data_IF_549026987325
#
_entry.id   IF_549026987325
#
_cell.length_a   1.000
_cell.length_b   1.000
_cell.length_c   1.000
_cell.angle_alpha   90.00
_cell.angle_beta   90.00
_cell.angle_gamma   90.00
#
_symmetry.space_group_name_H-M   'P 1'
#
loop_
_entity.id
_entity.type
_entity.pdbx_description
1 polymer ?
#
# COMPACT_ATOMS: atom_id res chain seq x y z
N UNK A 1 -5.83 42.56 12.02
CA UNK A 1 -6.07 42.58 13.25
C UNK A 1 -5.08 41.48 14.16
N UNK A 2 -3.57 41.06 14.20
CA UNK A 2 -3.05 40.00 14.61
C UNK A 2 -3.27 40.62 15.91
N UNK A 3 -3.99 39.44 16.59
CA UNK A 3 -4.05 38.90 18.20
C UNK A 3 -2.63 38.98 18.67
N UNK A 4 -1.94 39.86 19.13
CA UNK A 4 -0.45 39.43 19.99
C UNK A 4 -1.05 38.02 20.93
N UNK A 5 -0.79 37.34 20.58
CA UNK A 5 -1.15 35.62 21.02
C UNK A 5 0.32 35.15 21.66
N UNK A 6 0.23 35.30 22.84
CA UNK A 6 1.64 34.19 23.81
C UNK A 6 2.07 33.00 22.68
N UNK A 7 3.56 32.55 22.70
CA UNK A 7 3.75 31.38 22.22
C UNK A 7 3.49 29.91 22.58
N UNK A 8 2.62 29.58 23.71
CA UNK A 8 1.95 28.57 24.29
C UNK A 8 0.66 29.23 23.28
N UNK A 9 -0.53 30.05 23.24
CA UNK A 9 -1.73 30.43 22.65
C UNK A 9 -1.84 29.90 20.65
N UNK A 10 -0.68 30.49 20.25
CA UNK A 10 0.01 30.32 18.84
C UNK A 10 0.18 28.72 18.72
N UNK A 11 0.82 28.04 19.50
CA UNK A 11 0.71 26.21 19.24
C UNK A 11 -0.53 26.07 19.90
N UNK A 12 -1.20 26.38 20.62
CA UNK A 12 -2.51 25.94 20.74
C UNK A 12 -3.67 25.84 19.90
N UNK A 13 -3.58 27.58 19.05
CA UNK A 13 -4.27 27.82 17.75
C UNK A 13 -4.31 26.71 16.70
N UNK A 14 -2.57 26.37 16.24
CA UNK A 14 -1.95 25.93 15.27
C UNK A 14 -2.79 24.25 15.16
N UNK A 15 -2.43 23.90 16.75
CA UNK A 15 -3.04 22.20 16.62
C UNK A 15 -4.48 22.48 16.81
N UNK A 16 -5.48 23.45 16.98
CA UNK A 16 -6.56 23.30 16.66
C UNK A 16 -7.03 23.06 15.11
N UNK A 17 -6.39 24.53 14.86
CA UNK A 17 -6.45 24.83 13.06
C UNK A 17 -6.01 23.04 12.48
N UNK A 18 -4.98 22.40 12.28
CA UNK A 18 -4.48 21.09 11.77
C UNK A 18 -5.39 19.82 12.58
N UNK A 19 -6.12 19.77 13.43
CA UNK A 19 -7.27 19.13 14.17
C UNK A 19 -8.52 19.25 12.88
N UNK A 20 -8.67 20.16 13.47
CA UNK A 20 -9.87 20.54 12.77
C UNK A 20 -10.06 20.28 10.81
N UNK A 21 -8.83 20.42 9.97
CA UNK A 21 -8.40 19.98 8.91
C UNK A 21 -8.33 18.57 8.47
N UNK A 22 -7.81 17.83 9.27
CA UNK A 22 -7.39 16.25 9.54
C UNK A 22 -8.98 15.84 9.86
N UNK A 23 -9.89 16.25 10.96
CA UNK A 23 -11.28 15.36 11.04
C UNK A 23 -12.24 15.98 9.90
N UNK A 24 -11.74 16.80 8.67
CA UNK A 24 -12.85 17.27 7.76
C UNK A 24 -12.14 16.37 6.92
N UNK A 25 -11.02 16.28 6.41
CA UNK A 25 -9.99 15.74 4.94
C UNK A 25 -9.85 14.33 4.82
N UNK A 26 -9.17 13.85 6.07
CA UNK A 26 -8.74 12.59 6.19
C UNK A 26 -9.56 11.61 6.20
N UNK A 27 -10.85 11.36 6.61
CA UNK A 27 -12.11 10.81 6.76
C UNK A 27 -12.07 10.45 5.66
N UNK A 28 -12.36 11.43 4.51
CA UNK A 28 -13.18 10.78 3.26
C UNK A 28 -12.12 10.23 2.67
N UNK A 29 -10.56 10.88 2.51
CA UNK A 29 -9.32 10.21 1.40
C UNK A 29 -9.44 8.94 2.35
N UNK A 30 -9.40 8.87 3.81
CA UNK A 30 -9.89 7.03 4.14
C UNK A 30 -10.27 6.69 3.62
N UNK A 31 -11.96 6.36 3.04
CA UNK A 31 -12.84 6.22 2.59
C UNK A 31 -12.73 5.36 1.06
N UNK A 32 -12.33 6.82 0.17
CA UNK A 32 -11.72 6.61 -0.57
C UNK A 32 -10.41 5.74 -1.20
N UNK A 33 -9.82 5.19 -0.33
CA UNK A 33 -9.04 4.46 -0.60
C UNK A 33 -9.06 3.26 -0.05
N UNK A 34 -9.98 3.01 0.81
CA UNK A 34 -10.52 1.10 1.23
C UNK A 34 -11.50 1.45 0.03
N UNK A 35 -11.95 2.06 -0.76
CA UNK A 35 -12.89 1.08 -1.76
C UNK A 35 -12.22 1.18 -2.90
N UNK A 36 -10.47 1.94 -3.15
CA UNK A 36 -9.62 1.30 -4.27
C UNK A 36 -9.12 -0.25 -3.71
N UNK A 37 -8.68 -0.43 -2.73
CA UNK A 37 -8.13 -1.67 -2.13
C UNK A 37 -9.22 -2.86 -2.17
N UNK A 38 -10.35 -2.51 -1.97
CA UNK A 38 -11.51 -3.24 -2.19
C UNK A 38 -11.64 -3.94 -3.64
N UNK A 39 -11.44 -2.93 -4.75
CA UNK A 39 -12.04 -2.95 -5.79
C UNK A 39 -10.58 -4.05 -6.61
N UNK A 40 -9.28 -3.67 -5.97
CA UNK A 40 -8.23 -4.05 -6.03
C UNK A 40 -8.06 -5.99 -5.67
N UNK A 41 -8.99 -5.98 -4.85
CA UNK A 41 -8.70 -7.76 -4.07
C UNK A 41 -10.05 -8.60 -4.72
N UNK A 42 -11.15 -7.66 -5.46
CA UNK A 42 -12.16 -8.66 -5.79
C UNK A 42 -11.93 -9.55 -6.84
N UNK A 43 -11.27 -9.25 -7.64
CA UNK A 43 -11.26 -10.41 -8.91
C UNK A 43 -10.29 -11.56 -8.23
N UNK A 44 -9.67 -11.93 -7.08
CA UNK A 44 -9.28 -12.49 -6.62
C UNK A 44 -10.34 -13.74 -6.14
N UNK A 45 -11.31 -12.53 -5.35
CA UNK A 45 -12.92 -13.59 -5.11
C UNK A 45 -13.12 -13.85 -6.43
N UNK A 46 -13.91 -13.21 -7.05
CA UNK A 46 -14.33 -13.35 -8.11
C UNK A 46 -13.99 -14.42 -8.64
N UNK A 47 -12.55 -14.91 -9.09
CA UNK A 47 -11.34 -16.11 -9.43
C UNK A 47 -12.31 -17.39 -9.17
N UNK A 48 -13.73 -17.21 -7.82
CA UNK A 48 -13.85 -19.01 -7.33
C UNK A 48 -14.79 -19.22 -8.36
N UNK A 49 -15.37 -18.31 -9.28
CA UNK A 49 -16.71 -18.52 -10.12
C UNK A 49 -15.99 -18.22 -11.29
N UNK A 50 -15.66 -17.27 -11.61
CA UNK A 50 -15.31 -16.47 -12.93
C UNK A 50 -14.58 -17.19 -13.69
N UNK A 51 -13.38 -17.94 -13.16
CA UNK A 51 -12.19 -18.68 -13.72
C UNK A 51 -13.06 -19.63 -14.71
N UNK A 52 -14.26 -20.58 -14.40
CA UNK A 52 -15.07 -21.82 -14.40
C UNK A 52 -15.37 -21.27 -15.59
N UNK A 53 -16.76 -19.99 -15.41
CA UNK A 53 -17.49 -19.51 -15.85
C UNK A 53 -16.90 -18.95 -17.60
N UNK A 54 -15.70 -18.45 -17.20
CA UNK A 54 -15.22 -17.67 -18.67
C UNK A 54 -13.97 -19.07 -19.29
N UNK A 55 -13.73 -20.24 -18.80
CA UNK A 55 -13.08 -21.26 -19.11
C UNK A 55 -11.53 -20.31 -19.46
N UNK A 56 -11.21 -19.71 -18.33
CA UNK A 56 -9.51 -19.45 -18.20
C UNK A 56 -9.15 -19.98 -17.56
N UNK A 57 -7.46 -20.32 -18.03
CA UNK A 57 -7.04 -20.84 -17.05
C UNK A 57 -6.43 -19.81 -15.99
N UNK A 58 -5.55 -20.61 -14.58
CA UNK A 58 -4.94 -19.91 -13.58
C UNK A 58 -3.72 -19.17 -14.31
N UNK A 59 -3.22 -19.10 -15.46
CA UNK A 59 -2.04 -18.51 -16.40
C UNK A 59 -2.62 -16.98 -17.05
N UNK A 60 -3.50 -17.49 -17.46
CA UNK A 60 -4.64 -16.27 -17.90
C UNK A 60 -5.04 -15.43 -16.60
N UNK A 61 -5.52 -15.76 -16.03
CA UNK A 61 -6.43 -15.03 -14.52
C UNK A 61 -4.88 -14.15 -14.12
N UNK A 62 -4.09 -15.05 -13.99
CA UNK A 62 -2.42 -14.64 -13.54
C UNK A 62 -2.37 -13.55 -14.30
N UNK A 63 -2.24 -13.58 -15.06
CA UNK A 63 -2.09 -12.26 -16.77
C UNK A 63 -3.19 -11.35 -16.57
N UNK A 64 -4.12 -11.68 -16.67
CA UNK A 64 -5.68 -10.68 -16.37
C UNK A 64 -5.10 -9.91 -15.32
N UNK A 65 -5.12 -10.44 -14.06
CA UNK A 65 -4.90 -9.69 -12.80
C UNK A 65 -3.32 -9.00 -12.70
N UNK A 66 -2.52 -9.23 -13.40
CA UNK A 66 -1.20 -8.73 -13.81
C UNK A 66 -0.99 -7.37 -14.37
N UNK A 67 -1.97 -7.66 -15.46
CA UNK A 67 -2.32 -6.61 -16.63
C UNK A 67 -2.32 -4.80 -15.96
N UNK A 68 -3.58 -5.17 -15.03
CA UNK A 68 -3.71 -3.95 -14.38
C UNK A 68 -2.54 -3.56 -13.64
N UNK A 69 -1.39 -3.67 -13.04
CA UNK A 69 -0.45 -3.33 -12.79
C UNK A 69 0.76 -3.01 -13.77
N UNK A 70 0.42 -3.14 -15.51
CA UNK A 70 1.32 -2.61 -16.15
C UNK A 70 0.37 -1.33 -16.64
N UNK A 71 -1.00 -1.64 -16.81
CA UNK A 71 -1.46 -0.30 -17.06
C UNK A 71 -1.68 0.77 -16.08
N UNK A 72 -1.32 0.51 -14.53
CA UNK A 72 -1.22 1.50 -13.77
C UNK A 72 0.40 2.23 -13.54
N UNK A 73 1.34 1.16 -13.67
CA UNK A 73 2.44 1.94 -13.72
C UNK A 73 2.68 3.27 -15.13
N UNK A 74 2.44 2.42 -16.64
CA UNK A 74 2.39 3.49 -17.71
C UNK A 74 2.03 4.54 -17.03
N UNK A 75 0.91 4.51 -16.64
CA UNK A 75 -0.18 5.75 -16.48
C UNK A 75 0.24 6.87 -15.33
N UNK A 76 0.76 6.16 -14.14
CA UNK A 76 0.60 7.10 -12.66
C UNK A 76 1.73 8.24 -12.99
N UNK A 77 2.21 8.61 -13.53
CA UNK A 77 3.42 9.62 -13.67
C UNK A 77 2.86 10.40 -14.77
N UNK A 78 2.03 10.27 -15.89
CA UNK A 78 1.37 10.89 -16.74
C UNK A 78 -0.38 12.09 -15.90
N UNK A 79 -0.92 10.48 -15.23
CA UNK A 79 -1.70 10.76 -14.25
C UNK A 79 -1.54 12.04 -13.52
N UNK A 80 -0.45 11.91 -12.21
CA UNK A 80 0.24 13.16 -11.54
C UNK A 80 0.59 13.78 -12.02
N UNK A 81 1.12 14.34 -13.84
CA UNK A 81 0.99 15.63 -13.90
C UNK A 81 -0.33 16.12 -14.66
N UNK A 82 -1.27 15.51 -14.61
CA UNK A 82 -2.46 16.04 -15.39
C UNK A 82 -3.01 17.02 -13.54
N UNK A 83 -2.74 16.02 -12.93
CA UNK A 83 -3.48 16.67 -11.46
C UNK A 83 -3.09 17.97 -11.53
N UNK A 84 -1.59 18.05 -11.33
CA UNK A 84 -1.08 19.64 -11.08
C UNK A 84 -1.93 20.76 -11.98
N UNK A 85 -2.22 20.42 -13.18
CA UNK A 85 -2.82 21.02 -14.05
C UNK A 85 -4.46 21.26 -14.09
N UNK A 86 -5.18 20.23 -14.07
CA UNK A 86 -6.61 20.25 -13.52
C UNK A 86 -7.35 20.30 -12.18
N UNK A 87 -6.11 20.36 -11.45
CA UNK A 87 -6.61 20.34 -9.78
C UNK A 87 -6.74 18.95 -8.96
N UNK A 88 -6.76 18.63 -7.98
CA UNK A 88 -6.92 17.21 -6.95
C UNK A 88 -8.43 17.23 -6.69
N UNK A 89 -9.00 17.96 -6.92
CA UNK A 89 -10.74 17.56 -6.74
C UNK A 89 -10.99 16.90 -7.83
N UNK A 90 -10.56 17.86 -9.24
CA UNK A 90 -11.59 17.66 -10.28
C UNK A 90 -10.54 16.16 -10.78
N UNK A 91 -9.85 15.78 -10.72
CA UNK A 91 -8.55 15.08 -11.35
C UNK A 91 -8.89 13.98 -10.39
N UNK A 92 -8.82 13.73 -9.18
CA UNK A 92 -9.53 12.11 -8.07
C UNK A 92 -11.30 12.17 -8.66
N UNK A 93 -11.70 13.01 -8.36
CA UNK A 93 -13.09 12.50 -9.24
C UNK A 93 -13.26 12.14 -10.19
N UNK A 94 -12.36 12.82 -11.44
CA UNK A 94 -12.42 11.97 -12.71
C UNK A 94 -11.66 10.25 -12.49
N UNK A 95 -10.84 10.04 -11.53
CA UNK A 95 -9.82 8.58 -11.44
C UNK A 95 -11.07 7.79 -11.10
N UNK A 96 -11.93 8.69 -10.09
CA UNK A 96 -13.05 7.41 -9.17
C UNK A 96 -13.96 7.26 -10.20
N UNK A 97 -14.39 7.99 -10.76
CA UNK A 97 -15.75 7.64 -11.77
C UNK A 97 -15.28 6.68 -13.11
N UNK A 98 -13.87 6.98 -13.78
CA UNK A 98 -13.60 6.18 -14.85
C UNK A 98 -12.92 5.10 -14.28
N UNK A 99 -12.14 4.75 -13.07
CA UNK A 99 -12.31 3.52 -12.36
C UNK A 99 -13.10 2.74 -12.36
N UNK A 100 -14.41 3.35 -11.31
CA UNK A 100 -15.48 2.54 -10.86
C UNK A 100 -16.45 2.10 -12.39
N UNK A 101 -16.51 3.15 -12.70
CA UNK A 101 -17.08 2.81 -14.60
C UNK A 101 -16.63 1.46 -15.20
N UNK A 102 -15.05 1.42 -15.15
CA UNK A 102 -14.60 0.27 -15.67
C UNK A 102 -14.69 -1.11 -14.94
N UNK A 103 -14.68 -0.80 -13.54
CA UNK A 103 -15.00 -1.97 -12.61
C UNK A 103 -16.72 -2.44 -12.81
N UNK A 104 -17.32 -1.69 -12.83
CA UNK A 104 -18.88 -2.28 -13.74
C UNK A 104 -19.09 -3.14 -14.40
N UNK A 105 -17.96 -2.26 -15.72
CA UNK A 105 -18.63 -2.96 -17.21
C UNK A 105 -17.15 -4.32 -16.60
N UNK A 106 -16.56 -4.67 -16.12
CA UNK A 106 -16.05 -5.86 -15.98
C UNK A 106 -17.13 -6.91 -15.44
N UNK A 107 -18.01 -6.30 -14.80
CA UNK A 107 -18.79 -7.24 -14.38
C UNK A 107 -19.31 -8.04 -15.95
N UNK A 108 -18.87 -7.42 -17.15
CA UNK A 108 -19.81 -7.41 -18.68
C UNK A 108 -18.88 -8.40 -19.25
N UNK A 109 -17.99 -8.59 -19.07
CA UNK A 109 -16.98 -9.71 -19.74
C UNK A 109 -17.70 -10.95 -20.06
N UNK A 110 -17.22 -11.80 -21.37
CA UNK A 110 -17.35 -12.82 -21.83
C UNK A 110 -16.59 -13.87 -22.15
N UNK A 111 -14.93 -13.19 -22.11
CA UNK A 111 -13.79 -14.12 -22.58
C UNK A 111 -12.58 -13.48 -21.90
N UNK A 112 -11.42 -14.27 -22.00
CA UNK A 112 -10.57 -13.90 -20.94
C UNK A 112 -9.60 -12.34 -22.07
N UNK A 113 -10.27 -12.35 -23.46
CA UNK A 113 -9.77 -11.03 -24.07
C UNK A 113 -10.45 -10.15 -23.55
N UNK A 114 -11.70 -10.25 -23.14
CA UNK A 114 -12.08 -8.69 -22.82
C UNK A 114 -12.06 -8.78 -21.20
N UNK A 115 -11.69 -10.00 -20.61
CA UNK A 115 -11.46 -9.51 -19.02
C UNK A 115 -9.78 -8.77 -18.54
N UNK A 116 -8.97 -9.40 -19.80
CA UNK A 116 -7.41 -8.69 -20.01
C UNK A 116 -7.46 -7.65 -20.23
N UNK A 117 -8.17 -6.94 -21.24
CA UNK A 117 -8.33 -5.41 -22.03
C UNK A 117 -9.39 -4.82 -20.44
N UNK A 118 -10.31 -5.19 -19.80
CA UNK A 118 -11.08 -4.71 -18.80
C UNK A 118 -9.59 -4.21 -17.78
N UNK A 119 -9.02 -5.15 -17.16
CA UNK A 119 -8.37 -5.03 -16.53
C UNK A 119 -7.26 -4.00 -16.67
N UNK A 120 -6.65 -3.94 -17.97
CA UNK A 120 -5.67 -3.00 -18.25
C UNK A 120 -6.10 -1.68 -18.21
N UNK A 121 -7.57 -1.32 -18.76
CA UNK A 121 -8.12 -0.26 -18.49
C UNK A 121 -8.40 0.48 -17.43
N UNK A 122 -8.53 -0.44 -16.31
CA UNK A 122 -9.12 -0.41 -15.00
C UNK A 122 -7.61 0.28 -14.53
N UNK A 123 -6.72 -0.49 -14.43
CA UNK A 123 -5.03 0.43 -14.13
C UNK A 123 -4.36 1.85 -14.60
N UNK A 124 -4.90 1.76 -15.64
CA UNK A 124 -4.96 3.05 -16.78
C UNK A 124 -5.96 4.21 -15.86
N UNK A 125 -7.16 3.46 -15.55
CA UNK A 125 -7.95 4.85 -15.23
C UNK A 125 -8.18 5.11 -13.54
N UNK A 126 -6.99 3.94 -12.72
CA UNK A 126 -6.95 4.35 -11.30
C UNK A 126 -5.48 4.75 -11.05
N UNK A 127 -4.75 4.71 -12.32
CA UNK A 127 -3.20 5.24 -12.49
C UNK A 127 -3.14 6.68 -11.19
N UNK A 128 -1.73 6.37 -10.64
CA UNK A 128 -1.87 7.96 -10.22
C UNK A 128 -3.21 8.22 -8.88
N UNK A 129 -3.77 7.61 -8.44
CA UNK A 129 -4.74 7.69 -7.19
C UNK A 129 -4.19 7.87 -6.53
N UNK A 130 -3.36 6.90 -5.57
CA UNK A 130 -2.39 7.00 -3.90
C UNK A 130 -1.30 8.15 -4.65
N UNK A 131 -0.69 8.38 -5.19
CA UNK A 131 0.35 9.67 -5.86
C UNK A 131 -0.61 10.80 -5.03
N UNK A 132 -2.14 11.26 -5.76
CA UNK A 132 -2.97 12.27 -6.17
C UNK A 132 -3.41 12.51 -4.35
N UNK A 133 -3.52 11.58 -4.05
CA UNK A 133 -4.20 11.39 -2.44
C UNK A 133 -2.62 12.32 -1.78
N UNK A 134 -1.70 11.54 -1.71
CA UNK A 134 -0.42 12.59 -1.10
C UNK A 134 0.00 13.51 -1.55
N UNK A 135 -0.40 13.85 -2.23
CA UNK A 135 0.16 15.19 -3.48
C UNK A 135 -1.20 16.27 -2.51
N UNK A 136 -2.43 15.77 -2.77
CA UNK A 136 -3.19 16.26 -2.30
C UNK A 136 -2.99 17.08 -1.05
N UNK A 137 -2.95 16.04 0.08
CA UNK A 137 -2.53 16.04 1.34
C UNK A 137 -1.63 17.17 1.94
N UNK A 138 -0.52 17.18 0.14
CA UNK A 138 0.98 18.69 0.75
C UNK A 138 -0.04 19.77 0.61
N UNK A 139 -0.96 20.22 0.19
CA UNK A 139 -2.07 21.07 0.19
C UNK A 139 -2.47 21.46 1.47
N UNK A 140 -2.66 20.62 2.58
CA UNK A 140 -3.69 20.40 3.62
C UNK A 140 -2.31 20.77 5.08
N UNK A 141 -1.46 20.23 4.60
CA UNK A 141 -0.51 19.75 5.70
C UNK A 141 0.74 20.10 6.02
N UNK A 142 1.18 21.25 6.97
CA UNK A 142 2.99 20.98 6.92
C UNK A 142 3.12 19.88 6.75
N UNK A 143 4.68 20.28 6.69
CA UNK A 143 5.92 18.67 6.57
C UNK A 143 5.89 18.11 7.84
N UNK A 144 5.56 18.91 9.19
CA UNK A 144 5.79 18.35 10.38
C UNK A 144 4.17 17.29 10.44
N UNK A 145 3.43 18.05 10.29
CA UNK A 145 2.24 16.87 10.34
C UNK A 145 1.52 15.82 9.24
N UNK A 146 2.35 15.95 8.04
CA UNK A 146 2.14 15.11 6.87
C UNK A 146 2.74 13.36 6.89
N UNK A 147 3.79 13.40 7.81
CA UNK A 147 3.89 11.75 8.10
C UNK A 147 2.91 11.05 8.53
N UNK A 148 2.61 11.81 9.94
CA UNK A 148 1.51 11.18 10.69
C UNK A 148 0.32 11.18 10.00
N UNK A 149 -0.13 12.35 9.34
CA UNK A 149 -1.48 12.12 8.71
C UNK A 149 -1.62 10.88 6.96
N UNK A 150 -0.33 10.94 6.98
CA UNK A 150 -0.09 9.70 5.99
C UNK A 150 0.23 8.21 6.24
N UNK A 151 0.45 8.42 7.49
CA UNK A 151 0.56 6.69 8.24
C UNK A 151 -1.22 6.67 8.91
N UNK A 152 -1.48 7.59 9.35
CA UNK A 152 -3.13 7.52 9.41
C UNK A 152 -3.81 7.09 8.40
N UNK A 153 -3.76 7.56 6.95
CA UNK A 153 -3.96 7.19 6.21
C UNK A 153 -4.08 5.87 5.67
N UNK A 154 -2.75 5.58 6.04
CA UNK A 154 -2.62 4.12 5.27
C UNK A 154 -3.11 3.09 6.31
N UNK A 155 -4.00 3.63 7.40
CA UNK A 155 -4.54 2.55 7.99
C UNK A 155 -6.05 1.81 7.44
N UNK A 156 -6.19 2.15 6.07
CA UNK A 156 -7.33 2.41 5.36
C UNK A 156 -7.13 0.72 4.31
N UNK A 157 -5.38 1.08 4.34
CA UNK A 157 -5.25 -0.77 4.16
C UNK A 157 -5.38 -1.96 4.72
N UNK A 158 -5.44 -2.40 6.00
CA UNK A 158 -5.66 -3.03 6.43
C UNK A 158 -7.01 -3.52 6.92
N UNK A 159 -7.70 -2.39 6.73
CA UNK A 159 -9.07 -1.98 6.84
C UNK A 159 -9.70 -3.02 5.64
N UNK A 160 -9.35 -1.90 4.23
CA UNK A 160 -10.03 -2.59 3.27
C UNK A 160 -10.08 -3.88 2.84
N UNK A 161 -8.83 -4.60 2.92
CA UNK A 161 -8.59 -5.93 3.27
C UNK A 161 -8.73 -6.89 4.07
N UNK A 162 -9.28 -6.45 5.27
CA UNK A 162 -10.63 -7.18 5.88
C UNK A 162 -11.83 -6.95 6.02
N UNK A 163 -12.25 -5.57 5.39
CA UNK A 163 -13.58 -6.08 4.22
C UNK A 163 -13.84 -6.74 3.27
N UNK A 164 -13.05 -6.70 1.88
CA UNK A 164 -13.03 -7.17 0.71
C UNK A 164 -13.35 -8.54 0.91
N UNK A 165 -12.72 -9.46 1.77
CA UNK A 165 -12.83 -10.95 1.53
C UNK A 165 -14.34 -11.43 2.14
N UNK A 166 -15.13 -10.90 3.25
CA UNK A 166 -16.16 -10.98 3.84
C UNK A 166 -17.27 -10.72 2.42
N UNK A 167 -17.06 -9.24 2.27
CA UNK A 167 -18.08 -8.35 1.22
C UNK A 167 -18.50 -9.18 -0.12
N UNK A 168 -17.10 -9.65 -0.31
CA UNK A 168 -17.34 -10.39 -2.07
C UNK A 168 -17.46 -11.72 -1.84
N UNK A 169 -17.21 -12.49 -0.77
CA UNK A 169 -17.43 -13.92 -0.01
C UNK A 169 -19.47 -13.45 -0.26
N UNK A 170 -19.79 -12.58 0.31
CA UNK A 170 -21.28 -12.70 0.57
C UNK A 170 -22.07 -12.18 -0.48
N UNK A 171 -21.67 -11.37 -1.62
CA UNK A 171 -21.80 -11.34 -2.76
C UNK A 171 -22.33 -12.49 -3.20
N UNK A 172 -20.63 -13.08 -3.68
CA UNK A 172 -20.56 -14.52 -4.20
C UNK A 172 -21.67 -15.65 -3.88
N UNK A 173 -22.10 -15.38 -2.85
CA UNK A 173 -23.44 -17.04 -2.78
C UNK A 173 -24.35 -16.20 -2.57
N UNK A 174 -25.11 -14.75 -2.25
CA UNK A 174 -26.50 -14.23 -1.98
C UNK A 174 -26.85 -13.99 -3.32
N UNK A 175 -25.93 -13.22 -3.86
CA UNK A 175 -26.58 -12.25 -4.96
C UNK A 175 -26.46 -13.20 -6.00
N UNK A 176 -27.64 -13.46 -6.86
CA UNK A 176 -27.94 -14.59 -8.00
C UNK A 176 -29.05 -13.21 -8.55
N UNK A 177 -28.92 -12.07 -8.62
CA UNK A 177 -30.30 -11.45 -9.60
C UNK A 177 -30.31 -11.27 -10.47
N UNK A 178 -31.31 -11.28 -11.46
CA UNK A 178 -31.96 -11.53 -12.92
C UNK A 178 -31.33 -12.87 -13.46
N UNK A 179 -30.62 -13.92 -12.96
CA UNK A 179 -30.18 -15.09 -13.49
C UNK A 179 -28.96 -14.44 -14.01
N UNK A 180 -28.26 -13.71 -13.51
CA UNK A 180 -27.00 -13.25 -14.15
C UNK A 180 -25.78 -14.06 -12.56
N UNK A 181 -24.42 -14.38 -13.27
CA UNK A 181 -23.64 -14.88 -12.47
C UNK A 181 -23.15 -14.26 -11.13
N UNK A 182 -23.05 -14.70 -10.33
CA UNK A 182 -22.92 -14.12 -8.79
C UNK A 182 -21.58 -13.18 -9.08
N UNK A 183 -20.38 -13.90 -9.54
CA UNK A 183 -18.95 -13.43 -9.97
C UNK A 183 -18.94 -12.04 -10.38
N UNK A 184 -19.79 -11.97 -11.50
CA UNK A 184 -20.26 -10.42 -11.96
C UNK A 184 -20.61 -9.15 -11.12
N UNK A 185 -21.88 -9.62 -10.11
CA UNK A 185 -21.93 -8.63 -9.38
C UNK A 185 -21.01 -8.07 -8.05
N UNK A 186 -20.23 -9.03 -8.24
CA UNK A 186 -18.60 -8.57 -7.11
C UNK A 186 -18.41 -7.42 -7.73
N UNK A 187 -17.92 -6.88 -9.48
CA UNK A 187 -17.97 -6.25 -9.91
C UNK A 187 -18.47 -4.86 -9.98
N UNK A 188 -20.14 -5.11 -10.12
CA UNK A 188 -20.97 -4.55 -10.26
C UNK A 188 -21.16 -3.93 -8.85
N UNK A 189 -21.72 -4.49 -7.92
CA UNK A 189 -21.82 -3.84 -6.30
C UNK A 189 -20.78 -3.15 -6.02
N UNK A 190 -19.15 -3.45 -6.02
CA UNK A 190 -18.28 -2.74 -5.75
C UNK A 190 -17.42 -1.79 -6.38
N UNK A 191 -18.04 -1.71 -7.79
CA UNK A 191 -17.85 -0.92 -8.61
C UNK A 191 -18.76 0.29 -8.55
N UNK A 192 -19.73 0.40 -8.43
CA UNK A 192 -21.02 1.41 -8.53
C UNK A 192 -20.62 2.07 -7.38
N UNK A 193 -20.55 1.70 -5.85
CA UNK A 193 -19.53 3.45 -4.57
C UNK A 193 -18.69 4.03 -5.33
N UNK A 194 -17.99 3.52 -5.66
CA UNK A 194 -16.40 3.91 -6.89
C UNK A 194 -16.95 5.87 -7.68
N UNK A 195 -18.07 5.00 -8.78
CA UNK A 195 -18.71 5.80 -9.10
C UNK A 195 -19.28 6.96 -8.75
N UNK A 196 -20.07 6.67 -7.23
CA UNK A 196 -21.36 7.23 -6.28
C UNK A 196 -20.10 8.04 -5.47
N UNK A 197 -19.07 7.71 -5.51
CA UNK A 197 -17.68 8.75 -4.67
C UNK A 197 -17.06 9.76 -5.27
N UNK A 198 -17.12 9.12 -6.78
CA UNK A 198 -16.08 10.43 -7.75
C UNK A 198 -17.58 11.55 -7.91
N UNK A 199 -18.41 11.22 -7.82
CA UNK A 199 -19.51 12.54 -7.50
C UNK A 199 -19.25 13.43 -6.55
N UNK A 200 -19.52 12.84 -5.11
CA UNK A 200 -18.83 13.08 -3.98
C UNK A 200 -18.05 14.13 -3.74
N UNK A 201 -16.50 13.48 -4.17
CA UNK A 201 -15.40 14.04 -4.13
C UNK A 201 -15.77 15.33 -5.21
N UNK A 202 -16.51 15.72 -5.85
CA UNK A 202 -16.63 16.77 -6.57
C UNK A 202 -16.65 18.32 -5.69
N UNK A 203 -17.80 17.48 -4.52
CA UNK A 203 -18.16 18.57 -3.66
C UNK A 203 -17.63 18.75 -1.98
N UNK A 204 -17.30 17.20 -1.89
CA UNK A 204 -16.11 16.97 -0.71
C UNK A 204 -15.18 17.67 -0.47
N UNK A 205 -14.22 17.52 -1.45
CA UNK A 205 -13.05 17.59 -1.65
C UNK A 205 -12.98 19.68 -2.17
N UNK A 206 -11.72 20.04 -1.83
CA UNK A 206 -11.57 20.96 -1.93
C UNK A 206 -10.16 21.72 -2.73
N UNK A 207 -10.43 22.35 -3.47
CA UNK A 207 -8.47 22.81 -4.03
C UNK A 207 -7.66 23.70 -3.52
N UNK A 208 -7.85 23.79 -2.04
CA UNK A 208 -6.70 24.45 -1.14
C UNK A 208 -7.36 25.19 -0.01
N UNK A 209 -6.70 25.98 0.62
CA UNK A 209 -7.50 26.59 1.92
C UNK A 209 -8.19 27.83 1.54
N UNK A 210 -7.80 28.59 0.95
CA UNK A 210 -8.61 29.99 1.02
C UNK A 210 -10.31 29.52 0.08
N UNK A 211 -10.01 28.32 -0.36
CA UNK A 211 -11.32 27.89 -1.19
C UNK A 211 -11.87 27.07 -0.07
N UNK A 212 -11.94 26.81 1.01
CA UNK A 212 -12.69 25.67 2.55
C UNK A 212 -13.69 26.89 3.15
N UNK A 213 -14.48 26.83 2.21
CA UNK A 213 -15.88 27.94 3.13
C UNK A 213 -15.90 27.48 4.74
N UNK A 214 -15.57 26.51 5.39
CA UNK A 214 -15.32 25.48 6.27
C UNK A 214 -13.81 26.37 7.24
N UNK A 215 -12.81 26.73 6.85
CA UNK A 215 -11.99 27.44 7.09
C UNK A 215 -12.53 29.55 7.55
N UNK A 216 -11.55 29.76 8.89
CA UNK A 216 -11.34 31.31 8.55
C UNK A 216 -10.66 31.72 7.38
N UNK A 217 -10.64 33.12 7.37
CA UNK A 217 -10.16 33.50 6.50
C UNK A 217 -7.89 33.52 7.51
N UNK A 218 -8.16 33.75 8.16
CA UNK A 218 -6.47 33.91 9.20
C UNK A 218 -6.06 32.38 9.11
N UNK A 219 -7.04 31.53 9.28
CA UNK A 219 -6.60 29.90 9.61
C UNK A 219 -6.26 29.54 7.79
N UNK A 220 -6.42 30.18 7.17
CA UNK A 220 -6.41 29.58 4.88
C UNK A 220 -5.04 30.50 4.68
N UNK A 221 -5.11 31.54 5.40
CA UNK A 221 -3.67 32.61 5.42
C UNK A 221 -2.53 31.70 6.08
N UNK A 222 -3.02 31.84 7.42
CA UNK A 222 -1.93 31.14 8.24
C UNK A 222 -1.08 29.75 7.60
N UNK A 223 -2.18 29.10 7.03
CA UNK A 223 -1.67 27.59 6.59
C UNK A 223 -1.10 27.61 5.49
N UNK A 224 -1.45 28.74 4.54
CA UNK A 224 -1.14 28.55 2.89
C UNK A 224 0.34 29.73 3.11
N UNK A 225 0.44 30.17 4.02
CA UNK A 225 2.00 31.13 4.35
C UNK A 225 2.84 29.75 4.43
N UNK A 226 2.76 29.35 5.69
CA UNK A 226 3.31 27.87 5.99
C UNK A 226 3.69 27.12 5.01
N UNK A 227 2.76 26.62 4.17
CA UNK A 227 2.92 25.73 2.96
C UNK A 227 3.98 26.42 1.86
N UNK A 228 3.81 27.27 1.98
CA UNK A 228 4.08 27.92 0.87
C UNK A 228 5.91 28.58 0.76
N UNK A 229 6.03 28.98 2.37
CA UNK A 229 7.56 28.70 3.51
C UNK A 229 8.01 27.12 2.55
N UNK A 230 8.00 26.65 3.22
CA UNK A 230 8.33 25.23 3.19
C UNK A 230 8.39 25.14 1.69
N UNK A 231 7.50 25.35 0.36
CA UNK A 231 7.91 24.86 -0.67
C UNK A 231 8.62 25.74 -1.28
N UNK A 232 9.00 26.95 -0.78
CA UNK A 232 10.35 28.04 -1.20
C UNK A 232 11.31 27.86 -0.84
N UNK A 233 11.40 26.75 0.60
CA UNK A 233 13.05 26.87 1.10
C UNK A 233 13.24 25.22 0.64
N UNK A 234 12.58 24.61 -0.11
CA UNK A 234 13.02 23.15 -0.47
C UNK A 234 13.19 23.39 -2.44
N UNK A 235 12.37 24.70 -3.15
CA UNK A 235 12.54 24.95 -4.08
C UNK A 235 14.35 25.01 -4.23
N UNK A 236 14.87 26.30 -3.03
CA UNK A 236 16.21 26.35 -3.23
C UNK A 236 17.17 25.74 -2.82
N UNK A 237 16.71 24.33 -2.22
CA UNK A 237 17.51 23.09 -2.09
C UNK A 237 17.52 22.17 -3.13
N UNK A 238 16.71 22.69 -4.03
CA UNK A 238 17.25 21.52 -5.23
C UNK A 238 17.91 21.79 -6.48
N UNK A 239 19.34 21.00 -6.51
CA UNK A 239 19.54 20.57 -7.18
C UNK A 239 18.68 19.12 -8.58
N UNK A 240 18.61 19.33 -9.93
CA UNK A 240 18.21 18.70 -10.57
C UNK A 240 19.35 17.37 -10.41
N UNK A 241 18.28 15.82 -9.72
CA UNK A 241 18.90 14.53 -9.94
C UNK A 241 18.15 14.16 -11.29
N UNK A 242 18.85 13.06 -11.67
CA UNK A 242 18.33 12.63 -13.06
C UNK A 242 17.53 10.98 -12.33
N UNK A 243 16.11 11.14 -12.31
CA UNK A 243 15.27 9.50 -12.69
C UNK A 243 16.52 8.39 -12.85
N UNK A 244 16.82 8.39 -13.77
CA UNK A 244 17.55 7.14 -14.57
C UNK A 244 18.77 7.09 -13.68
N UNK A 245 20.01 8.11 -13.49
CA UNK A 245 20.90 7.78 -12.80
C UNK A 245 20.71 7.30 -10.84
N UNK A 246 19.57 7.94 -10.79
CA UNK A 246 19.41 7.19 -8.89
C UNK A 246 18.88 5.95 -9.23
N UNK A 247 17.96 5.36 -10.40
CA UNK A 247 18.19 3.40 -10.32
C UNK A 247 19.40 3.16 -10.91
N UNK A 248 20.40 3.44 -11.20
CA UNK A 248 21.91 2.54 -12.08
C UNK A 248 22.50 2.46 -10.30
N UNK A 249 22.23 3.41 -9.24
CA UNK A 249 23.09 2.95 -8.25
C UNK A 249 22.80 1.26 -7.38
N UNK A 250 23.75 1.13 -7.07
CA UNK A 250 23.97 -0.37 -6.62
C UNK A 250 23.06 -0.63 -5.07
N UNK A 251 23.04 0.56 -4.65
CA UNK A 251 22.33 0.27 -3.16
C UNK A 251 20.82 1.19 -3.61
N UNK A 252 20.13 1.34 -4.38
CA UNK A 252 19.00 1.89 -4.62
C UNK A 252 18.01 0.00 -5.41
N UNK A 253 19.16 0.09 -6.32
CA UNK A 253 18.88 -1.91 -7.35
C UNK A 253 18.85 -2.41 -6.08
N UNK A 254 19.51 -3.01 -5.29
CA UNK A 254 19.39 -3.89 -3.85
C UNK A 254 18.03 -3.35 -3.37
N UNK A 255 17.17 -2.52 -2.91
CA UNK A 255 16.26 -1.56 -1.91
C UNK A 255 15.48 -2.27 -3.27
N UNK A 256 15.38 -1.87 -4.28
CA UNK A 256 14.18 -2.32 -5.22
C UNK A 256 14.18 -4.40 -5.43
N UNK A 257 15.00 -4.42 -5.73
CA UNK A 257 15.12 -6.03 -5.36
C UNK A 257 13.92 -6.83 -3.99
N UNK A 258 14.68 -6.44 -2.84
CA UNK A 258 13.65 -6.42 -1.82
C UNK A 258 12.38 -6.31 -1.97
N UNK A 259 12.34 -4.97 -2.13
CA UNK A 259 10.64 -4.61 -2.20
C UNK A 259 10.12 -4.98 -2.96
N UNK A 260 11.01 -5.66 -4.33
CA UNK A 260 9.89 -5.86 -5.45
C UNK A 260 9.48 -7.60 -4.85
N UNK A 261 10.88 -8.67 -4.19
CA UNK A 261 10.37 -9.80 -4.09
C UNK A 261 9.37 -9.78 -2.77
N UNK A 262 9.46 -8.81 -2.24
CA UNK A 262 8.00 -8.54 -1.07
C UNK A 262 6.65 -8.37 -1.66
N UNK A 263 6.98 -7.46 -2.67
CA UNK A 263 5.93 -7.31 -3.41
C UNK A 263 5.13 -8.08 -4.33
N UNK A 264 6.02 -9.25 -4.85
CA UNK A 264 5.50 -10.33 -5.74
C UNK A 264 4.56 -11.36 -4.74
N UNK A 265 5.25 -11.39 -3.67
CA UNK A 265 4.96 -12.28 -2.62
C UNK A 265 3.51 -11.78 -1.90
N UNK A 266 2.98 -10.46 -1.95
CA UNK A 266 1.95 -9.72 -1.36
C UNK A 266 1.04 -10.02 -2.68
N UNK A 267 0.47 -9.78 -3.67
CA UNK A 267 0.26 -9.65 -5.19
C UNK A 267 -0.52 -11.29 -5.56
N UNK A 268 0.59 -11.96 -5.23
CA UNK A 268 0.67 -13.45 -4.83
C UNK A 268 -0.72 -13.95 -4.09
N UNK A 269 -0.26 -13.88 -2.55
CA UNK A 269 -1.28 -13.48 -2.00
C UNK A 269 -2.83 -13.28 -1.96
N UNK A 270 -2.28 -11.70 -2.03
CA UNK A 270 -4.03 -11.48 -2.64
C UNK A 270 -4.91 -11.97 -3.60
N UNK A 271 -4.14 -12.30 -4.86
CA UNK A 271 -4.95 -12.93 -5.90
C UNK A 271 -5.38 -14.50 -5.51
N UNK A 272 -4.23 -15.41 -4.77
CA UNK A 272 -4.37 -16.64 -5.16
C UNK A 272 -5.24 -16.63 -3.93
N UNK A 273 -4.65 -16.57 -2.40
CA UNK A 273 -5.06 -17.37 -1.17
C UNK A 273 -6.66 -17.22 -1.38
N UNK A 274 -8.05 -16.39 -1.70
CA UNK A 274 -8.93 -17.06 -2.22
C UNK A 274 -9.45 -18.59 -2.65
N UNK A 275 -8.78 -18.87 -3.55
CA UNK A 275 -8.38 -19.77 -4.43
C UNK A 275 -8.12 -21.45 -3.59
N UNK A 276 -6.70 -20.84 -2.88
CA UNK A 276 -5.90 -21.70 -1.93
C UNK A 276 -6.98 -21.98 -1.18
N UNK A 277 -7.84 -20.99 -0.16
CA UNK A 277 -8.22 -21.75 0.75
C UNK A 277 -9.73 -22.10 0.47
N UNK A 278 -9.93 -21.81 -0.61
CA UNK A 278 -11.26 -22.88 -1.56
C UNK A 278 -10.65 -24.16 -1.83
N UNK A 279 -9.28 -24.44 -1.95
CA UNK A 279 -9.29 -25.98 -2.77
C UNK A 279 -8.97 -26.65 -0.93
N UNK A 280 -8.43 -25.95 0.00
CA UNK A 280 -8.56 -26.78 1.40
C UNK A 280 -9.68 -27.20 1.74
N UNK A 281 -10.53 -27.09 1.75
CA UNK A 281 -12.08 -27.89 2.16
C UNK A 281 -13.38 -27.99 1.12
N UNK A 282 -13.65 -29.28 0.78
CA UNK A 282 -14.74 -29.57 -0.14
C UNK A 282 -15.98 -29.10 0.04
N UNK A 283 -16.19 -28.00 1.25
CA UNK A 283 -17.56 -27.82 1.20
C UNK A 283 -17.69 -26.14 2.00
N UNK A 284 -16.77 -25.50 1.88
CA UNK A 284 -16.47 -24.23 1.84
C UNK A 284 -17.42 -23.26 1.34
N UNK A 285 -18.24 -22.26 1.79
CA UNK A 285 -19.48 -21.51 0.88
C UNK A 285 -17.94 -20.20 0.97
N UNK A 286 -18.48 -19.24 -0.09
CA UNK A 286 -17.56 -18.45 -0.54
C UNK A 286 -17.49 -17.51 0.85
N UNK A 287 -18.58 -17.22 1.29
CA UNK A 287 -18.38 -16.43 2.70
C UNK A 287 -17.58 -16.74 3.57
N UNK A 288 -17.58 -18.66 3.50
CA UNK A 288 -16.22 -19.07 4.61
C UNK A 288 -15.09 -18.84 3.89
N UNK A 289 -15.03 -19.17 3.11
CA UNK A 289 -13.45 -18.34 2.51
C UNK A 289 -12.99 -17.17 2.80
N UNK A 290 -14.00 -15.96 2.44
CA UNK A 290 -13.83 -14.38 2.56
C UNK A 290 -13.47 -14.26 3.98
N UNK A 291 -13.97 -15.07 5.25
CA UNK A 291 -13.87 -14.65 6.45
C UNK A 291 -12.56 -15.35 7.08
N UNK A 292 -12.38 -16.70 5.94
CA UNK A 292 -11.04 -17.38 6.40
C UNK A 292 -9.93 -16.12 6.12
N UNK A 293 -10.09 -15.69 4.59
CA UNK A 293 -8.86 -14.88 4.41
C UNK A 293 -9.01 -13.70 4.89
N UNK A 294 -9.64 -13.13 5.12
CA UNK A 294 -9.42 -11.73 5.93
C UNK A 294 -9.09 -12.15 7.61
N UNK A 295 -8.43 -13.12 8.15
CA UNK A 295 -7.94 -13.26 9.01
C UNK A 295 -6.37 -13.15 8.76
N UNK A 296 -5.50 -13.75 8.67
CA UNK A 296 -3.94 -12.93 8.04
C UNK A 296 -3.95 -12.05 7.86
N UNK A 297 -4.67 -10.91 7.16
CA UNK A 297 -4.52 -9.54 7.72
C UNK A 297 -4.91 -8.87 8.59
N UNK A 298 -6.30 -9.10 9.22
CA UNK A 298 -6.27 -8.86 10.53
C UNK A 298 -4.92 -8.79 11.42
N UNK A 299 -4.43 -9.89 11.57
CA UNK A 299 -3.40 -10.43 12.30
C UNK A 299 -2.21 -9.65 11.82
N UNK A 300 -1.76 -9.22 10.32
CA UNK A 300 -1.05 -8.43 10.11
C UNK A 300 -1.37 -6.95 10.37
N UNK A 301 -2.46 -6.40 10.60
CA UNK A 301 -2.48 -5.45 10.30
C UNK A 301 -2.03 -4.88 12.16
N UNK A 302 -2.50 -5.49 13.04
CA UNK A 302 -1.95 -5.64 14.57
C UNK A 302 -0.30 -6.00 14.75
N UNK A 303 0.05 -6.50 14.26
CA UNK A 303 1.54 -6.82 14.17
C UNK A 303 2.29 -6.14 13.34
N UNK A 304 2.18 -5.76 12.18
CA UNK A 304 2.70 -4.80 12.08
C UNK A 304 3.25 -3.71 12.17
N UNK A 305 2.51 -2.91 12.88
CA UNK A 305 2.35 -1.82 13.85
C UNK A 305 3.36 -1.73 15.44
N UNK A 306 3.18 -3.03 16.08
CA UNK A 306 3.66 -3.38 16.88
C UNK A 306 5.42 -3.82 16.06
N UNK A 307 5.07 -4.55 15.46
CA UNK A 307 7.14 -4.72 15.07
C UNK A 307 7.49 -3.33 14.34
N UNK A 308 7.18 -2.50 13.82
CA UNK A 308 7.36 -1.22 13.43
C UNK A 308 8.12 -0.57 14.63
N UNK A 309 7.28 -0.20 15.53
CA UNK A 309 7.38 0.15 17.36
C UNK A 309 9.15 -0.56 17.88
N UNK A 310 9.07 -1.61 17.68
CA UNK A 310 10.23 -2.53 17.95
C UNK A 310 10.98 -2.53 17.64
N UNK A 311 11.21 -2.21 16.28
CA UNK A 311 12.43 -1.51 15.29
C UNK A 311 12.55 -0.21 15.56
N UNK A 312 12.14 0.26 15.94
CA UNK A 312 12.30 2.19 16.21
C UNK A 312 13.09 1.84 17.47
N UNK A 313 12.60 1.25 18.09
CA UNK A 313 12.95 1.25 19.98
C UNK A 313 14.49 0.86 20.00
N UNK A 314 14.71 -0.34 18.95
CA UNK A 314 16.01 -0.76 19.06
C UNK A 314 17.09 -0.58 18.08
N UNK A 315 16.45 0.94 17.73
CA UNK A 315 17.70 1.00 15.92
C UNK A 315 18.16 0.00 15.42
N UNK A 316 17.04 -0.57 14.77
CA UNK A 316 17.76 -1.96 14.22
C UNK A 316 16.14 -2.16 12.97
N UNK A 317 17.12 -2.18 12.00
CA UNK A 317 16.22 -2.11 10.71
C UNK A 317 16.44 -3.42 9.70
N UNK A 318 17.64 -3.80 9.90
CA UNK A 318 18.29 -4.84 9.03
C UNK A 318 17.58 -6.30 9.66
N UNK A 319 17.49 -6.58 10.73
CA UNK A 319 17.21 -7.45 10.95
C UNK A 319 15.58 -8.01 11.24
N UNK A 320 14.74 -6.73 11.26
CA UNK A 320 13.58 -6.79 11.40
C UNK A 320 13.16 -6.56 10.33
N UNK A 321 13.81 -6.46 8.89
CA UNK A 321 13.22 -7.17 7.57
C UNK A 321 13.69 -8.17 7.26
N UNK A 322 14.91 -8.99 7.99
CA UNK A 322 15.39 -10.20 6.91
C UNK A 322 14.64 -11.21 8.06
N UNK A 323 14.39 -11.41 9.17
CA UNK A 323 13.53 -12.46 9.30
C UNK A 323 12.34 -12.73 9.51
N UNK A 324 11.77 -11.48 9.30
CA UNK A 324 10.38 -11.58 8.28
C UNK A 324 10.53 -11.83 7.36
N UNK A 325 11.26 -11.91 6.70
CA UNK A 325 11.34 -12.65 4.79
C UNK A 325 11.99 -13.95 4.95
N UNK A 326 12.48 -14.54 5.92
CA UNK A 326 12.84 -15.89 5.84
C UNK A 326 11.76 -16.42 6.87
N UNK A 327 11.25 -16.07 7.80
CA UNK A 327 9.73 -16.44 8.11
C UNK A 327 8.57 -16.55 7.34
N UNK A 328 8.52 -15.62 6.49
CA UNK A 328 7.37 -16.08 5.39
C UNK A 328 8.14 -16.66 4.09
N UNK A 329 9.41 -16.70 3.74
CA UNK A 329 10.17 -18.01 3.14
C UNK A 329 9.60 -19.47 3.64
N UNK A 330 10.14 -19.62 4.93
CA UNK A 330 10.25 -21.08 5.46
C UNK A 330 8.25 -21.30 6.08
N UNK A 331 7.74 -20.50 5.90
CA UNK A 331 5.85 -20.33 5.87
C UNK A 331 5.77 -21.22 4.40
N UNK A 332 5.50 -20.16 3.34
CA UNK A 332 5.94 -20.79 2.09
C UNK A 332 6.43 -22.04 1.53
N UNK A 333 7.49 -22.30 2.23
CA UNK A 333 7.81 -24.10 1.57
C UNK A 333 6.83 -25.21 2.61
N UNK A 334 6.68 -24.75 3.66
CA UNK A 334 6.05 -25.57 4.33
C UNK A 334 4.75 -25.52 4.03
N UNK A 335 4.06 -24.43 3.22
CA UNK A 335 2.56 -24.80 3.20
C UNK A 335 2.51 -25.71 2.04
N UNK A 336 3.88 -26.79 0.75
CA UNK A 336 3.68 -27.50 0.26
C UNK A 336 3.34 -28.83 0.88
N UNK A 337 3.82 -28.90 2.03
CA UNK A 337 3.92 -30.37 2.85
C UNK A 337 2.38 -30.22 3.55
N UNK A 338 1.50 -29.38 3.91
CA UNK A 338 0.12 -29.26 4.71
C UNK A 338 -0.64 -29.08 4.20
N UNK A 339 -0.72 -29.67 2.38
CA UNK A 339 -2.12 -29.26 1.94
C UNK A 339 -3.83 -30.37 2.18
N UNK A 340 -3.27 -30.76 3.10
CA UNK A 340 -4.24 -31.90 3.61
C UNK A 340 -5.24 -31.45 4.80
N UNK A 341 -4.71 -30.11 5.22
CA UNK A 341 -5.35 -29.72 6.80
C UNK A 341 -5.46 -28.05 6.43
N UNK A 342 -6.95 -27.87 6.45
CA UNK A 342 -7.28 -26.68 6.16
C UNK A 342 -6.81 -25.61 7.54
N UNK A 343 -6.72 -25.65 8.70
CA UNK A 343 -6.49 -25.39 9.90
C UNK A 343 -4.92 -24.91 9.34
N UNK A 344 -3.98 -25.93 9.55
CA UNK A 344 -2.56 -25.70 9.01
C UNK A 344 -2.46 -24.92 7.73
N UNK A 345 -2.79 -24.86 7.08
CA UNK A 345 -2.84 -24.50 5.80
C UNK A 345 -2.99 -22.27 6.68
N UNK A 346 -4.18 -22.47 6.95
CA UNK A 346 -4.78 -20.84 7.43
C UNK A 346 -3.69 -20.09 8.64
N UNK A 347 -3.11 -21.25 9.47
CA UNK A 347 -2.01 -20.48 10.37
C UNK A 347 -0.84 -20.42 9.55
N UNK A 348 -0.66 -21.19 8.47
CA UNK A 348 0.59 -20.77 7.70
C UNK A 348 0.25 -19.13 7.29
N UNK A 349 -0.95 -19.32 6.50
CA UNK A 349 -0.90 -17.89 5.65
C UNK A 349 -1.21 -16.86 6.68
N UNK A 350 -1.53 -17.61 7.70
CA UNK A 350 -1.54 -15.87 8.70
C UNK A 350 0.17 -15.35 9.29
N UNK A 351 1.16 -16.77 9.55
CA UNK A 351 2.38 -16.42 9.58
C UNK A 351 2.80 -15.90 8.21
N UNK A 352 2.67 -16.35 7.24
CA UNK A 352 3.42 -15.63 5.92
C UNK A 352 2.85 -14.21 6.03
N UNK A 353 1.86 -14.03 6.03
CA UNK A 353 1.14 -12.86 5.86
C UNK A 353 1.55 -11.32 6.58
N UNK A 354 1.01 -12.22 8.08
CA UNK A 354 2.03 -11.39 9.40
C UNK A 354 3.50 -10.86 8.72
N UNK A 355 4.01 -12.34 8.44
CA UNK A 355 5.85 -11.95 8.08
C UNK A 355 6.14 -10.66 6.90
N UNK A 356 5.27 -10.86 5.64
CA UNK A 356 5.60 -10.02 4.86
C UNK A 356 5.14 -8.59 5.41
N UNK A 357 4.21 -8.84 5.71
CA UNK A 357 3.05 -6.88 6.07
C UNK A 357 4.40 -6.32 7.43
N UNK A 358 4.98 -6.94 8.63
CA UNK A 358 5.81 -6.58 9.17
C UNK A 358 7.04 -5.61 8.91
N UNK A 359 7.34 -6.43 7.42
CA UNK A 359 8.66 -5.63 6.59
C UNK A 359 8.33 -4.13 6.52
N UNK A 360 7.06 -3.72 6.68
CA UNK A 360 6.27 -2.00 5.73
C UNK A 360 7.82 -1.07 6.39
N UNK A 361 7.07 -1.62 8.00
CA UNK A 361 7.45 -0.47 8.96
C UNK A 361 9.58 -0.06 8.47
N UNK A 362 9.92 -0.92 9.19
CA UNK A 362 11.29 -1.43 9.24
C UNK A 362 11.92 -1.06 7.52
N UNK A 363 11.12 -1.29 6.71
CA UNK A 363 11.75 -1.25 5.05
C UNK A 363 12.21 -0.15 4.77
N UNK A 364 10.88 0.95 5.06
CA UNK A 364 10.78 2.27 4.03
C UNK A 364 12.00 2.92 5.38
N UNK A 365 12.30 2.90 6.64
CA UNK A 365 13.43 3.49 6.98
C UNK A 365 14.82 3.18 6.10
N UNK A 366 15.03 2.20 5.82
CA UNK A 366 16.33 2.05 4.82
C UNK A 366 16.73 3.27 4.08
N UNK A 367 15.75 3.66 2.92
CA UNK A 367 16.32 4.34 2.12
C UNK A 367 16.75 5.88 2.84
N UNK A 368 16.23 5.87 3.64
CA UNK A 368 16.43 7.53 4.34
C UNK A 368 18.23 7.39 4.95
N UNK A 369 18.72 6.32 5.15
CA UNK A 369 19.93 5.99 5.53
C UNK A 369 20.94 6.68 5.00
N UNK A 370 20.35 6.77 3.25
CA UNK A 370 21.44 6.93 2.65
C UNK A 370 20.88 8.18 1.18
N UNK A 371 19.70 8.24 1.37
CA UNK A 371 19.17 9.18 0.23
C UNK A 371 18.92 10.26 1.09
N UNK A 372 19.04 11.02 1.36
CA UNK A 372 18.96 13.47 1.33
C UNK A 372 18.84 13.87 0.54
N UNK A 373 18.07 15.05 0.77
CA UNK A 373 17.65 15.91 0.33
C UNK A 373 16.68 15.79 -1.17
N UNK A 374 17.16 15.90 -2.23
CA UNK A 374 16.29 15.78 -4.04
C UNK A 374 16.13 14.28 -4.05
N UNK A 375 17.74 13.75 -3.96
CA UNK A 375 17.81 12.68 -4.38
C UNK A 375 16.96 11.35 -3.62
N UNK A 376 16.38 11.34 -2.42
CA UNK A 376 16.03 10.47 -1.98
C UNK A 376 14.10 10.58 -2.47
N UNK A 377 13.52 11.38 -2.82
CA UNK A 377 12.60 11.76 -3.73
C UNK A 377 12.20 10.84 -4.90
N UNK A 378 13.80 11.00 -5.22
CA UNK A 378 13.82 10.13 -6.78
C UNK A 378 13.92 8.85 -6.25
N UNK A 379 14.94 8.27 -5.40
CA UNK A 379 15.51 7.18 -5.36
C UNK A 379 14.26 6.40 -4.41
N UNK A 380 13.21 6.97 -3.65
CA UNK A 380 12.11 6.36 -3.12
C UNK A 380 10.53 5.97 -4.30
N UNK A 381 10.84 7.03 -5.16
CA UNK A 381 10.25 6.89 -6.33
C UNK A 381 10.71 5.33 -7.86
N UNK A 382 11.52 5.47 -7.68
CA UNK A 382 12.46 4.74 -8.35
C UNK A 382 12.58 3.12 -7.37
N UNK A 383 12.58 3.14 -6.28
CA UNK A 383 12.19 1.83 -5.75
C UNK A 383 11.08 1.48 -5.54
N UNK A 384 10.00 2.04 -5.28
CA UNK A 384 8.74 2.12 -5.26
C UNK A 384 8.03 1.44 -6.83
N UNK A 385 8.72 1.75 -8.13
CA UNK A 385 7.98 1.98 -9.36
C UNK A 385 8.43 0.55 -9.59
N UNK A 386 9.83 0.26 -9.76
CA UNK A 386 10.26 -1.21 -9.86
C UNK A 386 9.70 -2.01 -9.11
N UNK A 387 9.17 -1.63 -7.75
CA UNK A 387 8.68 -2.75 -7.24
C UNK A 387 7.24 -3.27 -7.24
N UNK A 388 6.92 -2.22 -7.66
CA UNK A 388 4.99 -2.25 -8.56
C UNK A 388 4.92 -3.48 -9.62
N UNK A 389 6.49 -3.52 -10.24
CA UNK A 389 5.87 -4.89 -11.42
C UNK A 389 6.53 -6.21 -10.86
N UNK A 390 6.49 -6.45 -9.52
CA UNK A 390 6.10 -7.08 -9.06
C UNK A 390 4.35 -7.77 -8.73
N UNK A 391 3.65 -6.67 -8.99
CA UNK A 391 2.03 -6.84 -8.67
C UNK A 391 1.93 -7.41 -10.61
N UNK A 392 2.70 -7.71 -11.63
CA UNK A 392 2.77 -7.74 -12.77
C UNK A 392 3.14 -9.60 -12.86
N UNK A 393 4.31 -9.59 -12.37
CA UNK A 393 5.34 -10.81 -12.50
C UNK A 393 4.76 -11.69 -11.39
N UNK A 394 4.21 -11.20 -10.19
CA UNK A 394 3.71 -12.01 -9.39
C UNK A 394 2.64 -12.79 -9.59
N UNK A 395 1.70 -12.61 -9.85
CA UNK A 395 0.28 -13.04 -10.27
C UNK A 395 0.46 -13.86 -12.00
N UNK A 396 1.17 -13.36 -12.76
CA UNK A 396 1.03 -13.71 -13.78
C UNK A 396 2.16 -15.16 -13.56
N UNK A 397 3.39 -14.86 -13.07
CA UNK A 397 4.19 -16.00 -13.43
C UNK A 397 4.00 -17.81 -12.07
N UNK A 398 3.01 -17.00 -10.96
CA UNK A 398 2.60 -18.13 -10.35
C UNK A 398 1.55 -18.77 -10.95
N UNK A 399 0.69 -18.09 -11.99
CA UNK A 399 -0.74 -19.33 -12.27
C UNK A 399 0.13 -19.59 -13.53
N UNK A 400 1.24 -19.21 -14.11
CA UNK A 400 2.13 -19.66 -15.13
C UNK A 400 2.67 -21.23 -14.98
N UNK A 401 3.05 -21.03 -13.68
CA UNK A 401 3.89 -22.27 -12.85
C UNK A 401 2.61 -23.29 -12.93
N UNK A 402 1.34 -22.87 -12.07
CA UNK A 402 0.61 -23.58 -11.53
C UNK A 402 -0.18 -24.50 -12.66
N UNK A 403 -0.17 -23.70 -13.89
CA UNK A 403 -0.94 -24.20 -14.89
C UNK A 403 0.02 -24.94 -15.80
N UNK A 404 1.25 -24.94 -15.91
CA UNK A 404 2.46 -25.89 -15.96
C UNK A 404 2.67 -27.35 -15.15
N UNK A 405 2.26 -26.90 -14.12
CA UNK A 405 2.91 -28.34 -13.25
C UNK A 405 1.90 -28.66 -12.66
N UNK A 406 0.82 -28.10 -12.98
CA UNK A 406 -0.38 -29.00 -12.23
C UNK A 406 -0.93 -28.55 -10.84
N UNK A 407 0.24 -27.52 -10.16
CA UNK A 407 0.15 -27.63 -8.58
C UNK A 407 0.56 -25.79 -8.40
N UNK A 408 0.33 -25.57 -7.28
CA UNK A 408 0.84 -24.16 -6.62
C UNK A 408 2.56 -24.35 -6.08
N UNK A 409 3.15 -25.43 -5.98
CA UNK A 409 4.89 -25.74 -5.32
C UNK A 409 5.66 -25.07 -6.46
N UNK A 410 5.94 -24.77 -6.71
CA UNK A 410 6.64 -24.29 -7.84
C UNK A 410 6.46 -22.90 -7.84
N UNK A 411 5.56 -22.69 -8.20
CA UNK A 411 5.24 -21.00 -7.63
C UNK A 411 5.46 -20.69 -5.94
N UNK A 412 4.82 -21.33 -5.16
CA UNK A 412 5.17 -20.72 -4.09
C UNK A 412 6.85 -21.34 -3.17
N UNK A 413 7.52 -21.85 -4.04
CA UNK A 413 8.98 -22.18 -3.65
C UNK A 413 10.13 -21.06 -4.37
N UNK A 414 9.41 -20.65 -5.70
CA UNK A 414 9.82 -19.58 -6.64
C UNK A 414 9.70 -18.12 -5.45
N UNK A 415 8.50 -17.95 -5.28
CA UNK A 415 8.77 -17.12 -3.93
C UNK A 415 9.07 -17.03 -2.94
N UNK A 416 9.59 -18.13 -2.52
CA UNK A 416 10.16 -18.19 -0.89
C UNK A 416 11.73 -18.48 -1.44
N UNK A 417 12.00 -18.29 -2.66
CA UNK A 417 13.69 -18.15 -2.71
C UNK A 417 13.97 -16.79 -3.15
N UNK A 418 13.19 -15.96 -3.67
CA UNK A 418 12.95 -14.64 -3.94
C UNK A 418 13.34 -13.91 -2.48
N UNK A 419 12.44 -14.50 -1.37
CA UNK A 419 12.45 -13.84 -0.16
C UNK A 419 13.48 -14.11 0.92
N UNK A 420 13.98 -15.50 0.23
CA UNK A 420 15.39 -15.79 0.97
C UNK A 420 16.67 -14.89 0.61
N UNK A 421 16.93 -14.72 -0.72
CA UNK A 421 17.93 -14.13 -1.68
C UNK A 421 17.43 -12.07 -1.21
N UNK A 422 16.42 -11.82 -0.96
CA UNK A 422 16.05 -10.26 -0.25
C UNK A 422 16.62 -10.76 1.30
N UNK A 423 16.20 -11.37 1.99
CA UNK A 423 16.51 -11.83 3.25
C UNK A 423 18.29 -11.82 3.55
N UNK A 424 19.42 -12.65 2.07
CA UNK A 424 20.50 -12.30 2.50
C UNK A 424 20.89 -10.98 1.73
N UNK A 425 20.26 -10.41 1.25
CA UNK A 425 20.71 -9.14 0.82
C UNK A 425 20.83 -7.90 2.10
N UNK A 426 19.49 -8.16 2.25
CA UNK A 426 19.05 -6.57 3.60
C UNK A 426 20.62 -7.14 4.48
N UNK A 427 20.73 -8.72 4.80
CA UNK A 427 21.72 -8.68 6.25
C UNK A 427 23.08 -8.04 5.78
N UNK A 428 23.43 -8.25 4.37
CA UNK A 428 24.58 -8.26 4.02
C UNK A 428 24.96 -6.40 3.71
N UNK A 429 23.61 -5.42 3.72
CA UNK A 429 24.05 -4.31 2.91
C UNK A 429 24.85 -3.64 3.90
N UNK A 430 25.86 -3.21 3.46
CA UNK A 430 27.13 -2.82 4.29
C UNK A 430 26.88 -1.21 4.80
N UNK A 431 26.06 -0.40 4.31
CA UNK A 431 25.56 0.98 4.40
C UNK A 431 24.97 0.84 5.68
N UNK A 432 23.88 -0.18 5.44
CA UNK A 432 22.91 -0.10 6.32
C UNK A 432 23.53 -0.64 7.81
N UNK A 433 24.55 -1.54 7.70
CA UNK A 433 25.26 -1.98 8.73
C UNK A 433 26.19 -0.49 9.68
N UNK A 434 26.61 -0.27 8.76
CA UNK A 434 27.55 1.00 9.19
C UNK A 434 25.89 2.06 9.89
N UNK A 435 25.69 2.37 9.21
CA UNK A 435 24.58 3.42 9.88
C UNK A 435 23.84 2.91 10.94
N UNK A 436 23.33 2.02 11.46
CA UNK A 436 23.10 1.20 12.71
C UNK A 436 23.91 1.03 13.86
N UNK A 437 25.89 1.10 12.88
CA UNK A 437 26.46 0.96 14.48
C UNK A 437 27.06 2.38 14.47
N UNK A 438 26.73 3.21 14.11
CA UNK A 438 27.01 4.64 13.91
C UNK A 438 26.01 5.48 15.09
N UNK A 439 24.43 4.76 14.51
CA UNK A 439 23.46 5.33 15.46
C UNK A 439 23.49 4.69 16.98
N UNK A 440 24.15 3.76 17.42
CA UNK A 440 23.98 2.93 18.20
C UNK A 440 25.29 3.25 18.94
N UNK A 441 26.23 3.90 18.52
CA UNK A 441 27.59 4.62 19.23
C UNK A 441 26.98 6.61 20.10
N UNK A 442 26.29 6.99 19.02
CA UNK A 442 25.48 7.92 19.04
C UNK A 442 24.56 7.95 20.63
N UNK A 443 23.44 7.00 20.67
CA UNK A 443 22.85 6.54 21.52
C UNK A 443 23.66 6.07 22.84
N UNK A 444 24.30 5.73 22.93
CA UNK A 444 25.59 5.57 23.75
C UNK A 444 26.77 6.47 24.56
N UNK A 445 26.58 7.61 23.62
CA UNK A 445 27.21 8.57 23.88
C UNK A 445 26.42 9.37 24.59
N UNK A 446 24.83 9.79 24.05
CA UNK A 446 23.60 10.49 24.82
C UNK A 446 23.95 9.68 25.97
N UNK A 447 23.17 8.58 25.97
CA UNK A 447 23.07 8.10 27.73
C UNK A 447 24.31 8.33 28.41
N UNK A 448 25.69 7.89 28.49
CA UNK A 448 26.99 8.35 28.99
C UNK A 448 26.61 9.92 29.50
N UNK A 449 26.42 11.04 28.95
CA UNK A 449 26.05 12.15 29.14
C UNK A 449 25.04 12.91 30.00
N UNK A 450 23.92 12.05 29.93
CA UNK A 450 22.61 12.37 30.72
C UNK A 450 22.83 11.31 32.06
N UNK A 451 23.90 10.19 31.88
CA UNK A 451 24.20 10.13 33.61
C UNK A 451 25.31 10.97 34.06
N UNK A 452 26.28 11.33 33.47
CA UNK A 452 27.35 12.29 33.96
C UNK A 452 26.89 13.80 34.67
N UNK A 453 25.67 14.00 33.58
CA UNK A 453 24.91 15.36 34.21
C UNK A 453 23.82 15.10 36.08
N UNK A 454 23.41 14.03 35.62
CA UNK A 454 22.50 13.33 36.88
C UNK A 454 23.46 13.54 38.04
N UNK A 455 24.58 12.95 37.92
CA UNK A 455 25.77 12.58 38.99
C UNK A 455 26.32 14.07 39.41
N UNK A 456 26.74 15.02 38.53
CA UNK A 456 26.64 16.17 38.62
C UNK A 456 25.79 17.15 39.39
N UNK A 457 24.26 16.89 39.46
CA UNK A 457 23.32 17.60 40.00
C UNK A 457 23.16 16.80 41.34
N UNK A 458 23.60 15.80 41.65
CA UNK A 458 23.40 14.58 42.79
C UNK A 458 25.07 15.53 43.33
N UNK A 459 26.01 16.47 43.67
CA UNK A 459 26.99 16.04 43.88
C UNK A 459 27.10 17.67 44.50
N UNK A 460 26.04 19.03 43.84
CA UNK A 460 26.01 19.82 43.97
C UNK A 460 25.15 20.31 45.42
#
# INVERSE_FOLDING_TARGET
>A
MSRDLDAPEIGAYRSAVIRKIKMRVLPFLVVLYIMAFIDRANVGYAALEMNADLGITKAQFGLAAGLFSIGYFLFEVPSNMLMRKVGARKWIARILFSWGAVAVLTGFVHDFTQLAIARTVLGIAEAGFFPCVLLYLTLWFPERERARVVAQFMIALPVATLIAGPLSGMILDHVHWFGVESWRWVFILEGIPAVMLGFVTLFALVDGPHKAKWLTRDEADWLTETIDAESRAKAAAHGQVSFLRSLAGIRTLSLSFIYYSKSVAIYVLAFFTPSIVAGLGDKLSNTSVGFITALPYAAAAIFMVWWARHSDRNGERRWHVGIPLLVAAAGLVSMVFVQDSLWFSVILLVVITVAVYATYGPFWALPSLFLTGPAAAVGLASINSLANLGGFVGPFGFGALETATGGIYWGLSIVAAMLVIAAGLVTRLRFVREAEAKARELAATDAARELSDKDDVRVS
#
